data_IF_919410094213
#
_entry.id   IF_919410094213
#
_cell.length_a   1.000
_cell.length_b   1.000
_cell.length_c   1.000
_cell.angle_alpha   90.00
_cell.angle_beta   90.00
_cell.angle_gamma   90.00
#
_symmetry.space_group_name_H-M   'P 1'
#
loop_
_entity.id
_entity.type
_entity.pdbx_description
1 polymer ?
#
# COMPACT_ATOMS: atom_id res chain seq x y z
N UNK A 1 -0.88 -4.74 -11.60
CA UNK A 1 0.82 -4.55 -10.37
C UNK A 1 0.11 -2.99 -9.93
N UNK A 2 0.49 -2.68 -8.83
CA UNK A 2 0.15 -1.25 -8.19
C UNK A 2 1.90 -0.64 -7.88
N UNK A 3 1.56 0.93 -8.52
CA UNK A 3 2.86 1.66 -8.04
C UNK A 3 2.02 2.79 -7.34
N UNK A 4 3.16 2.96 -5.85
CA UNK A 4 2.95 3.83 -5.21
C UNK A 4 3.73 4.92 -5.42
N UNK A 5 3.11 6.44 -5.50
CA UNK A 5 4.14 7.83 -6.21
C UNK A 5 4.06 8.52 -5.25
N UNK A 6 4.81 9.47 -5.03
CA UNK A 6 4.55 10.53 -4.38
C UNK A 6 4.39 11.90 -4.84
N UNK A 7 3.83 13.14 -4.73
CA UNK A 7 3.57 14.32 -5.11
C UNK A 7 4.53 15.46 -4.77
N UNK A 8 5.00 15.64 -6.13
CA UNK A 8 5.96 16.81 -5.70
C UNK A 8 5.69 17.97 -5.64
N UNK A 9 4.50 18.13 -5.05
CA UNK A 9 3.77 19.29 -4.77
C UNK A 9 3.34 19.37 -3.32
N UNK A 10 2.95 18.26 -2.78
CA UNK A 10 1.92 18.44 -1.62
C UNK A 10 2.56 16.52 -0.83
N UNK A 11 3.75 16.17 -1.14
CA UNK A 11 4.64 14.92 -0.86
C UNK A 11 3.04 13.71 -0.15
N UNK A 12 1.91 13.80 -0.93
CA UNK A 12 1.16 13.04 -0.55
C UNK A 12 1.10 11.47 -1.06
N UNK A 13 1.06 10.03 -0.80
CA UNK A 13 1.45 9.01 -1.69
C UNK A 13 0.28 8.93 -2.04
N UNK A 14 -0.03 8.46 -3.08
CA UNK A 14 -0.62 7.77 -4.36
C UNK A 14 -1.07 7.22 -5.20
N UNK A 15 -1.84 5.99 -5.43
CA UNK A 15 -1.53 5.45 -6.53
C UNK A 15 -2.51 5.50 -8.07
N UNK A 16 -1.55 5.89 -8.91
CA UNK A 16 -1.89 6.23 -10.24
C UNK A 16 -2.24 4.26 -10.75
N UNK A 17 -3.17 3.73 -11.18
CA UNK A 17 -3.21 2.28 -11.71
C UNK A 17 -2.52 2.69 -12.75
N UNK A 18 -1.83 1.82 -13.55
CA UNK A 18 -1.22 1.59 -14.90
C UNK A 18 -2.20 1.42 -15.82
N UNK A 19 -2.59 2.53 -16.60
CA UNK A 19 -3.75 3.14 -17.70
C UNK A 19 -5.38 3.74 -16.84
N UNK A 20 -5.02 4.26 -15.86
CA UNK A 20 -5.92 4.45 -15.18
C UNK A 20 -6.25 6.40 -15.50
N UNK A 21 -7.09 6.89 -16.43
CA UNK A 21 -7.64 7.91 -16.71
C UNK A 21 -8.94 7.87 -15.38
N UNK A 22 -8.06 9.67 -14.62
CA UNK A 22 -9.28 10.38 -13.86
C UNK A 22 -10.24 10.72 -14.71
N UNK A 23 -11.51 10.99 -14.16
CA UNK A 23 -12.66 11.95 -14.98
C UNK A 23 -12.19 12.79 -15.54
N UNK A 24 -10.77 13.35 -15.06
CA UNK A 24 -10.26 14.88 -15.74
C UNK A 24 -9.18 14.67 -16.45
N UNK A 25 -8.49 12.99 -16.87
CA UNK A 25 -7.50 13.19 -17.75
C UNK A 25 -6.96 12.00 -17.27
N UNK A 26 -5.43 11.97 -18.20
CA UNK A 26 -4.92 10.89 -17.34
C UNK A 26 -4.25 10.86 -16.52
N UNK A 27 -3.72 9.74 -15.38
CA UNK A 27 -3.33 10.23 -13.92
C UNK A 27 -1.92 9.91 -14.18
N UNK A 28 -1.10 11.14 -13.35
CA UNK A 28 -0.28 11.65 -13.60
C UNK A 28 0.67 10.86 -12.71
N UNK A 29 1.96 10.12 -12.79
CA UNK A 29 3.16 9.85 -12.45
C UNK A 29 3.69 10.89 -11.21
N UNK A 30 3.93 12.12 -11.83
CA UNK A 30 4.11 13.22 -10.77
C UNK A 30 3.29 14.11 -9.95
N UNK A 31 2.41 14.33 -10.45
CA UNK A 31 1.37 15.01 -9.26
C UNK A 31 0.13 13.91 -9.34
N UNK A 32 -0.71 14.31 -7.78
CA UNK A 32 -2.13 13.83 -7.22
C UNK A 32 -3.12 14.45 -8.16
N UNK A 33 -4.23 14.23 -8.36
CA UNK A 33 -4.89 14.05 -8.77
C UNK A 33 -5.49 15.98 -8.51
N UNK A 34 -5.61 16.13 -7.11
CA UNK A 34 -5.56 17.97 -6.52
C UNK A 34 -4.73 18.48 -7.12
N UNK A 35 -3.47 18.16 -7.34
CA UNK A 35 -2.37 19.08 -7.92
C UNK A 35 -2.18 19.25 -9.39
N UNK A 36 -2.79 18.34 -9.73
CA UNK A 36 -2.55 18.00 -11.61
C UNK A 36 -3.53 18.70 -11.27
N UNK A 37 -5.25 19.11 -11.20
CA UNK A 37 -5.93 19.87 -11.58
C UNK A 37 -5.52 21.29 -11.38
N UNK A 38 -4.54 21.50 -9.75
CA UNK A 38 -4.51 23.27 -10.06
C UNK A 38 -3.46 23.26 -10.87
N UNK A 39 -2.75 22.38 -11.00
CA UNK A 39 -1.21 22.80 -12.24
C UNK A 39 -1.95 22.88 -13.95
N UNK A 40 -3.01 22.57 -14.12
CA UNK A 40 -3.77 22.29 -15.16
C UNK A 40 -4.63 23.72 -14.91
N UNK A 41 -5.03 23.93 -13.97
CA UNK A 41 -5.74 25.18 -14.04
C UNK A 41 -4.87 26.68 -14.09
N UNK A 42 -3.33 26.41 -13.86
CA UNK A 42 -2.35 27.47 -13.82
C UNK A 42 -1.25 27.19 -15.55
N UNK A 43 -2.52 26.13 -16.27
CA UNK A 43 -1.51 26.30 -17.77
C UNK A 43 -0.08 25.53 -17.05
N UNK A 44 0.00 25.13 -16.60
CA UNK A 44 1.04 24.14 -15.93
C UNK A 44 1.40 23.21 -16.76
N UNK A 45 2.22 22.83 -17.80
CA UNK A 45 1.91 21.36 -18.24
C UNK A 45 3.18 20.37 -17.25
N UNK A 46 3.00 18.80 -17.58
CA UNK A 46 3.35 18.04 -16.45
C UNK A 46 4.87 17.82 -17.26
N UNK A 47 5.95 17.84 -16.50
CA UNK A 47 7.05 17.23 -16.77
C UNK A 47 7.24 16.37 -17.38
N UNK A 48 7.41 16.30 -18.85
CA UNK A 48 7.34 14.60 -19.66
C UNK A 48 9.09 14.23 -19.59
N UNK A 49 10.04 14.53 -19.03
CA UNK A 49 10.85 13.76 -18.46
C UNK A 49 10.76 13.60 -17.34
N UNK A 50 10.32 14.15 -16.13
CA UNK A 50 9.86 13.76 -14.56
C UNK A 50 9.16 12.80 -14.63
N UNK A 51 7.86 12.48 -15.72
CA UNK A 51 7.22 11.30 -15.51
C UNK A 51 7.55 10.02 -16.16
N UNK A 52 8.18 10.39 -16.94
CA UNK A 52 8.77 9.09 -17.74
C UNK A 52 9.91 8.28 -16.99
N UNK A 53 10.81 9.51 -15.92
CA UNK A 53 11.97 8.78 -14.79
C UNK A 53 11.25 8.31 -13.52
N UNK A 54 9.57 8.65 -13.40
CA UNK A 54 9.31 8.48 -12.18
C UNK A 54 8.37 6.95 -12.56
N UNK A 55 8.12 6.98 -13.85
CA UNK A 55 7.91 5.67 -14.01
C UNK A 55 8.70 4.16 -14.36
N UNK A 56 9.92 4.61 -15.17
CA UNK A 56 10.84 3.77 -14.93
C UNK A 56 11.48 3.42 -14.01
N UNK A 57 11.40 4.49 -12.84
CA UNK A 57 11.90 3.82 -11.73
C UNK A 57 11.05 3.12 -10.86
N UNK A 58 9.75 3.45 -10.99
CA UNK A 58 8.65 2.24 -10.38
C UNK A 58 8.89 1.19 -10.83
N UNK A 59 8.73 1.10 -12.40
CA UNK A 59 9.03 -0.52 -12.80
C UNK A 59 10.25 -1.16 -13.22
N UNK A 60 11.60 -0.41 -12.64
CA UNK A 60 12.65 -0.75 -11.92
C UNK A 60 12.98 -1.36 -10.58
N UNK A 61 11.73 -0.50 -10.10
CA UNK A 61 12.20 -1.08 -8.25
C UNK A 61 10.94 -2.64 -8.87
N UNK A 62 10.10 -2.56 -9.14
CA UNK A 62 9.23 -4.09 -9.39
C UNK A 62 10.16 -4.96 -9.79
N UNK A 63 10.82 -4.92 -11.17
CA UNK A 63 11.56 -5.74 -11.69
C UNK A 63 13.17 -6.28 -10.53
N UNK A 64 13.14 -5.56 -9.36
CA UNK A 64 14.26 -6.00 -9.01
C UNK A 64 13.47 -6.29 -7.68
N UNK A 65 12.06 -6.77 -7.40
CA UNK A 65 11.29 -7.64 -6.43
C UNK A 65 11.33 -9.00 -7.02
N UNK A 66 11.93 -9.09 -8.40
CA UNK A 66 11.31 -10.51 -8.76
C UNK A 66 11.82 -11.42 -7.97
N UNK A 67 11.14 -12.26 -7.93
CA UNK A 67 12.36 -13.55 -7.10
C UNK A 67 13.09 -14.13 -7.62
N UNK A 68 14.39 -13.92 -7.57
CA UNK A 68 16.17 -14.81 -8.17
C UNK A 68 16.32 -14.59 -6.58
N UNK A 69 16.34 -13.67 -5.40
CA UNK A 69 16.89 -14.09 -4.52
C UNK A 69 16.19 -15.49 -3.62
N UNK A 70 16.24 -16.48 -3.77
CA UNK A 70 16.55 -17.47 -2.69
C UNK A 70 17.02 -17.23 -1.27
N UNK A 71 16.30 -16.46 -0.69
CA UNK A 71 16.21 -16.13 0.61
C UNK A 71 16.69 -17.47 1.23
N UNK A 72 17.94 -17.52 2.15
CA UNK A 72 18.38 -18.68 2.75
C UNK A 72 17.13 -19.34 3.35
N UNK A 73 16.47 -20.60 3.52
CA UNK A 73 15.48 -20.71 4.00
C UNK A 73 15.53 -20.36 5.60
N UNK A 74 15.02 -19.28 6.11
CA UNK A 74 15.28 -18.97 7.41
C UNK A 74 14.52 -20.62 8.38
N UNK A 75 15.21 -21.21 9.42
CA UNK A 75 14.68 -22.31 10.15
C UNK A 75 13.20 -21.97 10.51
N UNK A 76 12.23 -22.09 10.37
CA UNK A 76 10.92 -21.68 10.88
C UNK A 76 11.28 -21.91 12.58
N UNK A 77 12.07 -20.96 13.38
CA UNK A 77 11.94 -21.14 14.74
C UNK A 77 10.63 -20.91 15.41
N UNK A 78 9.72 -21.82 15.23
CA UNK A 78 8.24 -21.77 16.03
C UNK A 78 8.44 -22.01 17.52
N UNK A 79 8.09 -20.96 18.05
CA UNK A 79 8.50 -21.33 19.77
C UNK A 79 7.80 -22.73 20.39
N UNK A 80 8.24 -23.81 20.48
CA UNK A 80 7.92 -25.05 20.46
C UNK A 80 6.08 -24.41 21.36
N UNK A 81 4.97 -24.79 21.14
CA UNK A 81 3.67 -24.59 21.64
C UNK A 81 3.82 -24.90 22.92
N UNK A 82 3.91 -24.06 24.40
CA UNK A 82 3.76 -24.95 25.32
C UNK A 82 2.59 -25.69 25.53
N UNK A 83 2.44 -27.22 25.79
CA UNK A 83 1.76 -28.18 25.92
C UNK A 83 0.46 -27.83 26.50
N UNK A 84 -0.72 -28.26 25.83
CA UNK A 84 -2.41 -27.89 25.75
C UNK A 84 -2.29 -28.45 27.19
N UNK A 85 -2.52 -28.25 28.26
CA UNK A 85 -2.53 -27.81 29.52
C UNK A 85 -4.28 -28.35 29.47
N UNK A 86 -4.68 -29.76 30.30
CA UNK A 86 -6.59 -30.05 29.97
C UNK A 86 -7.22 -28.88 30.27
N UNK A 87 -8.61 -29.01 29.84
CA UNK A 87 -9.68 -27.94 30.22
C UNK A 87 -9.82 -28.06 31.96
N UNK A 88 -9.71 -27.38 32.97
CA UNK A 88 -10.50 -27.64 33.88
C UNK A 88 -12.24 -26.89 33.58
N UNK A 89 -12.81 -28.27 33.56
CA UNK A 89 -14.64 -27.87 33.56
C UNK A 89 -14.90 -27.92 34.84
N UNK A 90 -15.21 -26.94 35.08
CA UNK A 90 -16.52 -26.43 36.33
C UNK A 90 -17.68 -25.42 36.05
N UNK A 91 -18.75 -26.16 35.54
CA UNK A 91 -19.84 -25.51 35.62
C UNK A 91 -20.29 -24.03 35.84
N UNK A 92 -21.91 -24.22 35.05
CA UNK A 92 -22.95 -22.59 34.56
C UNK A 92 -22.97 -21.92 36.19
N UNK A 93 -22.87 -20.78 36.02
CA UNK A 93 -23.18 -20.24 37.05
C UNK A 93 -24.26 -18.77 36.77
N UNK A 94 -25.37 -18.74 36.25
CA UNK A 94 -25.94 -18.03 36.01
C UNK A 94 -26.16 -16.97 37.40
N UNK A 95 -26.34 -15.70 37.25
CA UNK A 95 -26.50 -14.50 38.13
C UNK A 95 -26.65 -13.31 37.14
N UNK A 96 -27.86 -13.34 36.68
CA UNK A 96 -28.78 -12.04 36.03
C UNK A 96 -28.96 -11.20 36.91
N UNK A 97 -28.66 -10.01 37.40
CA UNK A 97 -28.54 -8.90 38.53
C UNK A 97 -29.56 -7.74 37.58
N UNK A 98 -30.73 -7.10 38.77
CA UNK A 98 -31.39 -6.50 37.77
C UNK A 98 -31.20 -5.26 38.10
N UNK A 99 -30.94 -4.03 37.20
CA UNK A 99 -31.00 -2.69 37.51
C UNK A 99 -32.58 -2.34 38.10
N UNK A 100 -32.78 -1.70 38.99
CA UNK A 100 -33.55 -1.04 39.69
C UNK A 100 -33.51 0.28 40.24
#
# INVERSE_FOLDING_TARGET
MRYVFECLECDAHYLPPEGMAYSDGPASPVWCSLCQGVMRERGVPEPVVAAAVALAAAKARLAARAPGDEEPARPDVRPSRPARTRRARSGPGSSRSRLG
#
